data_IF_449869440913
#
_entry.id   IF_449869440913
#
_cell.length_a   1.000
_cell.length_b   1.000
_cell.length_c   1.000
_cell.angle_alpha   90.00
_cell.angle_beta   90.00
_cell.angle_gamma   90.00
#
_symmetry.space_group_name_H-M   'P 1'
#
loop_
_entity.id
_entity.type
_entity.pdbx_description
1 polymer ?
#
# COMPACT_ATOMS: atom_id res chain seq x y z
N UNK A 1 40.02 36.10 57.96
CA UNK A 1 38.72 36.17 57.08
C UNK A 1 39.56 36.57 55.87
N UNK A 2 39.31 35.50 54.99
CA UNK A 2 40.05 35.60 53.52
C UNK A 2 38.93 36.09 52.70
N UNK A 3 38.59 37.37 52.16
CA UNK A 3 37.98 37.51 51.39
C UNK A 3 38.37 37.43 49.66
N UNK A 4 37.91 36.15 49.33
CA UNK A 4 38.04 35.70 47.83
C UNK A 4 37.40 36.41 47.42
N UNK A 5 37.74 37.87 46.99
CA UNK A 5 37.00 38.91 45.98
C UNK A 5 36.92 37.96 44.45
N UNK A 6 35.62 37.65 44.10
CA UNK A 6 34.99 36.46 42.91
C UNK A 6 35.71 37.60 41.64
N UNK A 7 35.68 36.94 40.63
CA UNK A 7 36.70 38.04 39.57
C UNK A 7 35.11 38.07 38.68
N UNK A 8 35.62 39.15 38.42
CA UNK A 8 34.08 40.21 38.15
C UNK A 8 34.33 40.61 36.35
N UNK A 9 33.14 39.57 36.17
CA UNK A 9 33.10 39.18 34.37
C UNK A 9 31.88 40.06 34.05
N UNK A 10 32.18 40.65 33.43
CA UNK A 10 31.11 41.68 32.11
C UNK A 10 30.90 40.60 30.85
N UNK A 11 29.89 41.38 30.33
CA UNK A 11 29.40 40.17 28.91
C UNK A 11 28.61 41.61 28.15
N UNK A 12 28.94 42.04 26.96
CA UNK A 12 28.30 42.80 26.23
C UNK A 12 27.83 42.17 25.00
N UNK A 13 26.82 41.75 24.33
CA UNK A 13 26.52 41.64 23.10
C UNK A 13 26.78 42.39 22.04
N UNK A 14 27.45 42.79 20.74
CA UNK A 14 28.06 43.04 19.88
C UNK A 14 27.57 42.37 18.51
N UNK A 15 27.04 43.60 17.35
CA UNK A 15 27.04 42.91 16.01
C UNK A 15 28.06 42.06 15.53
N UNK A 16 29.19 41.89 15.70
CA UNK A 16 30.29 41.10 15.46
C UNK A 16 30.55 39.47 16.59
N UNK A 17 29.62 39.51 17.82
CA UNK A 17 30.11 38.97 18.92
C UNK A 17 29.63 39.20 20.73
N UNK A 18 30.30 38.61 20.81
CA UNK A 18 29.99 38.46 22.32
C UNK A 18 31.51 39.32 23.00
N UNK A 19 31.41 40.62 23.62
CA UNK A 19 32.41 41.28 24.13
C UNK A 19 32.83 40.97 25.64
N UNK A 20 33.87 40.42 26.07
CA UNK A 20 33.86 39.83 27.16
C UNK A 20 34.96 40.66 28.09
N UNK A 21 34.55 41.46 29.33
CA UNK A 21 35.47 42.19 29.80
C UNK A 21 36.06 41.41 31.11
N UNK A 22 36.70 41.12 31.52
CA UNK A 22 37.26 40.35 32.53
C UNK A 22 38.64 40.74 33.82
N UNK A 23 37.99 41.20 34.73
CA UNK A 23 39.44 41.93 35.82
C UNK A 23 40.17 40.83 36.11
N UNK A 24 40.52 39.52 35.51
CA UNK A 24 41.20 38.26 36.30
C UNK A 24 41.48 37.48 34.88
N UNK A 25 42.80 37.77 34.36
CA UNK A 25 43.74 36.78 33.65
C UNK A 25 43.29 34.70 33.62
N UNK A 26 42.23 34.47 34.57
CA UNK A 26 41.55 33.04 34.37
C UNK A 26 41.12 32.86 33.40
N UNK A 27 41.33 31.30 33.01
CA UNK A 27 40.34 30.59 32.21
C UNK A 27 38.70 30.74 32.73
N UNK A 28 37.90 30.97 31.59
CA UNK A 28 36.58 30.47 31.76
C UNK A 28 35.97 29.74 30.57
N UNK A 29 34.39 29.25 31.05
CA UNK A 29 33.67 28.60 29.86
C UNK A 29 33.04 29.10 29.38
N UNK A 30 32.39 29.77 28.23
CA UNK A 30 31.40 29.64 27.35
C UNK A 30 30.72 28.85 27.24
N UNK A 31 29.25 28.93 27.28
CA UNK A 31 28.37 27.94 26.82
C UNK A 31 26.96 28.70 26.13
N UNK A 32 26.24 28.61 24.85
CA UNK A 32 25.45 28.78 24.17
C UNK A 32 24.79 27.68 23.57
N UNK A 33 23.77 26.92 24.33
CA UNK A 33 22.76 25.65 23.81
C UNK A 33 23.93 24.82 23.78
N UNK A 34 24.32 23.95 22.81
CA UNK A 34 25.26 22.73 22.48
C UNK A 34 26.17 23.39 22.45
N UNK A 35 27.43 24.24 22.39
CA UNK A 35 28.36 24.52 22.55
C UNK A 35 29.21 25.58 23.23
N UNK A 36 29.88 24.64 24.20
CA UNK A 36 30.69 24.99 25.06
C UNK A 36 32.23 24.90 24.71
N UNK A 37 33.12 26.29 25.30
CA UNK A 37 34.17 26.31 24.78
C UNK A 37 35.04 26.80 26.05
N UNK A 38 36.34 26.99 26.41
CA UNK A 38 37.08 27.00 26.94
C UNK A 38 38.05 28.06 26.61
N UNK A 39 38.07 29.62 27.03
CA UNK A 39 38.30 30.58 26.54
C UNK A 39 39.51 31.15 27.56
N UNK A 40 40.97 31.18 27.22
CA UNK A 40 41.51 32.16 27.81
C UNK A 40 42.13 33.55 27.17
N UNK A 41 41.38 34.01 28.50
CA UNK A 41 41.40 35.64 28.50
C UNK A 41 42.93 36.57 27.50
N UNK A 42 43.13 36.81 26.71
CA UNK A 42 44.32 37.39 25.73
C UNK A 42 44.16 38.95 25.62
N UNK A 43 42.90 39.82 25.49
CA UNK A 43 43.12 41.01 25.53
C UNK A 43 41.72 41.28 26.66
N UNK A 44 41.42 42.35 26.65
CA UNK A 44 40.68 43.26 27.66
C UNK A 44 40.14 44.66 27.22
N UNK A 45 39.16 44.87 26.65
CA UNK A 45 37.53 43.48 26.05
C UNK A 45 38.14 42.18 25.40
N UNK A 46 37.76 41.42 24.97
CA UNK A 46 37.88 40.02 24.19
C UNK A 46 37.03 40.02 23.59
N UNK A 47 36.87 39.85 22.44
CA UNK A 47 35.54 39.61 21.73
C UNK A 47 35.94 38.10 20.87
N UNK A 48 34.39 37.22 21.46
CA UNK A 48 34.07 36.23 20.81
C UNK A 48 33.10 36.07 20.06
N UNK A 49 33.69 35.40 19.14
CA UNK A 49 32.51 34.66 17.91
C UNK A 49 31.92 33.39 18.78
N UNK A 50 30.46 33.50 18.69
CA UNK A 50 29.53 32.26 18.65
C UNK A 50 29.37 31.80 17.78
N UNK A 51 29.30 30.30 17.13
CA UNK A 51 28.88 29.90 15.69
C UNK A 51 27.48 30.70 15.63
N UNK A 52 27.11 30.96 14.71
CA UNK A 52 25.78 31.43 13.74
C UNK A 52 24.44 30.18 14.01
N UNK A 53 23.23 30.89 14.67
CA UNK A 53 21.92 29.98 15.32
C UNK A 53 21.36 29.88 13.61
N UNK A 54 21.32 28.70 13.02
CA UNK A 54 20.93 28.15 11.49
C UNK A 54 19.49 27.55 12.26
N UNK A 55 18.21 27.96 11.54
CA UNK A 55 17.18 27.38 11.38
C UNK A 55 16.77 26.88 9.99
N UNK A 56 16.60 26.37 9.86
CA UNK A 56 15.69 25.46 8.87
C UNK A 56 14.75 25.36 8.23
N UNK A 57 14.33 25.45 7.29
CA UNK A 57 12.75 25.56 6.61
C UNK A 57 12.27 24.95 5.82
N UNK A 58 11.32 24.14 5.48
CA UNK A 58 11.46 23.41 3.95
C UNK A 58 10.35 24.39 3.44
N UNK A 59 10.25 25.03 1.88
CA UNK A 59 9.89 25.78 0.98
C UNK A 59 9.22 24.74 0.25
N UNK A 60 8.69 25.03 -0.22
CA UNK A 60 7.42 24.09 -1.04
C UNK A 60 7.65 24.35 -2.83
N UNK A 61 8.36 23.34 -3.52
CA UNK A 61 8.90 22.89 -4.82
C UNK A 61 7.52 22.43 -5.84
N UNK A 62 6.33 22.07 -5.33
CA UNK A 62 5.38 22.02 -5.84
C UNK A 62 3.75 22.15 -5.26
N UNK A 63 2.82 22.90 -5.96
CA UNK A 63 1.52 22.92 -4.90
C UNK A 63 0.90 22.10 -4.65
N UNK A 64 0.93 20.96 -5.05
CA UNK A 64 0.63 19.19 -5.11
C UNK A 64 0.52 19.01 -3.60
N UNK A 65 -0.39 18.15 -2.67
CA UNK A 65 -0.25 17.88 -1.69
C UNK A 65 -0.66 16.06 -1.93
N UNK A 66 0.13 15.67 -1.11
CA UNK A 66 0.59 14.01 -1.46
C UNK A 66 0.01 13.35 -0.20
N UNK A 67 -1.03 12.25 -0.40
CA UNK A 67 -1.22 11.51 0.28
C UNK A 67 -0.75 10.22 0.66
N UNK A 68 -0.12 10.13 1.72
CA UNK A 68 0.52 8.77 2.00
C UNK A 68 -0.07 7.67 2.82
N UNK A 69 -0.69 6.48 2.66
CA UNK A 69 -1.82 5.57 3.09
C UNK A 69 -1.46 3.94 3.01
N UNK A 70 -2.14 3.31 3.99
CA UNK A 70 -1.53 2.03 3.85
C UNK A 70 -3.23 1.77 4.26
N UNK A 71 -3.66 0.07 3.41
CA UNK A 71 -4.86 -0.91 3.50
C UNK A 71 -4.70 -1.72 4.58
N UNK A 72 -4.87 -1.35 5.59
CA UNK A 72 -4.89 -2.34 6.73
C UNK A 72 -5.81 -3.71 6.78
N UNK A 73 -6.78 -3.24 6.39
CA UNK A 73 -8.39 -4.19 5.76
C UNK A 73 -8.47 -4.09 4.32
N UNK A 74 -8.92 -5.46 3.91
CA UNK A 74 -9.48 -5.21 2.58
C UNK A 74 -10.41 -6.05 2.56
N UNK A 75 -12.31 -5.32 1.66
CA UNK A 75 -13.10 -6.33 1.76
C UNK A 75 -13.36 -7.32 0.74
N UNK A 76 -13.42 -8.57 1.28
CA UNK A 76 -13.36 -9.44 -0.30
C UNK A 76 -14.87 -9.31 -0.74
N UNK A 77 -14.75 -9.29 -2.27
CA UNK A 77 -15.98 -9.71 -3.00
C UNK A 77 -15.92 -10.39 -4.48
N UNK A 78 -16.22 -11.42 -4.21
CA UNK A 78 -16.49 -12.22 -5.40
C UNK A 78 -17.38 -12.44 -6.83
N UNK A 79 -17.22 -12.33 -7.80
CA UNK A 79 -18.25 -12.11 -8.52
C UNK A 79 -18.53 -14.10 -9.36
N UNK A 80 -19.41 -14.33 -9.09
CA UNK A 80 -20.02 -15.62 -9.46
C UNK A 80 -21.16 -15.21 -10.72
N UNK A 81 -20.38 -16.51 -11.79
CA UNK A 81 -21.53 -16.64 -12.96
C UNK A 81 -22.69 -17.87 -12.49
N UNK A 82 -23.15 -17.62 -12.89
CA UNK A 82 -24.46 -18.66 -11.82
C UNK A 82 -25.48 -19.41 -13.36
N UNK A 83 -25.80 -20.15 -13.55
CA UNK A 83 -26.31 -20.89 -15.19
C UNK A 83 -27.77 -22.04 -14.29
N UNK A 84 -28.60 -21.65 -14.31
CA UNK A 84 -29.87 -21.91 -14.52
C UNK A 84 -30.48 -22.80 -15.40
N UNK A 85 -30.71 -24.07 -15.20
CA UNK A 85 -31.71 -25.18 -16.11
C UNK A 85 -32.98 -25.74 -15.62
N UNK A 86 -34.18 -25.63 -15.85
CA UNK A 86 -35.52 -26.39 -15.62
C UNK A 86 -35.71 -27.56 -16.54
N UNK A 87 -35.75 -28.56 -16.45
CA UNK A 87 -35.43 -29.54 -17.28
C UNK A 87 -36.73 -30.25 -18.40
N UNK A 88 -37.69 -29.16 -17.37
CA UNK A 88 -39.29 -29.30 -17.41
C UNK A 88 -40.34 -28.51 -18.25
N UNK A 89 -39.37 -27.31 -18.55
CA UNK A 89 -39.97 -26.32 -19.30
C UNK A 89 -38.72 -25.81 -20.76
N UNK A 90 -39.54 -25.82 -21.81
CA UNK A 90 -39.13 -25.58 -23.10
C UNK A 90 -38.45 -24.61 -23.41
N UNK A 91 -38.48 -23.42 -22.30
CA UNK A 91 -37.73 -22.11 -22.18
C UNK A 91 -37.13 -22.44 -20.69
N UNK A 92 -36.13 -21.71 -19.55
CA UNK A 92 -35.61 -21.06 -19.33
C UNK A 92 -33.92 -21.39 -18.89
N UNK A 93 -33.18 -21.19 -19.76
CA UNK A 93 -31.61 -21.14 -18.90
C UNK A 93 -31.91 -19.79 -18.99
N UNK A 94 -31.72 -19.44 -17.22
CA UNK A 94 -31.36 -18.19 -16.72
C UNK A 94 -29.70 -17.77 -16.58
N UNK A 95 -29.30 -16.80 -16.68
CA UNK A 95 -27.76 -16.07 -16.30
C UNK A 95 -28.04 -14.86 -15.65
N UNK A 96 -27.16 -15.12 -14.69
CA UNK A 96 -27.04 -14.23 -13.42
C UNK A 96 -25.61 -14.04 -13.15
N UNK A 97 -25.26 -12.49 -13.28
CA UNK A 97 -23.92 -12.73 -12.85
C UNK A 97 -23.88 -11.79 -11.23
N UNK A 98 -23.46 -12.49 -10.15
CA UNK A 98 -23.86 -12.15 -8.78
C UNK A 98 -22.01 -11.42 -8.33
N UNK A 99 -22.47 -10.76 -7.34
CA UNK A 99 -21.41 -10.27 -6.67
C UNK A 99 -21.61 -10.56 -5.08
N UNK A 100 -20.90 -11.53 -4.60
CA UNK A 100 -20.96 -12.70 -3.08
C UNK A 100 -20.28 -11.67 -2.12
N UNK A 101 -20.90 -11.35 -0.64
CA UNK A 101 -19.75 -11.21 0.09
C UNK A 101 -19.86 -12.60 0.91
N UNK A 102 -18.92 -12.90 1.77
CA UNK A 102 -18.42 -13.48 2.79
C UNK A 102 -19.70 -13.18 3.80
N UNK A 103 -20.32 -14.37 4.11
CA UNK A 103 -21.63 -14.28 5.46
C UNK A 103 -22.62 -13.18 4.66
N UNK A 104 -23.04 -12.82 3.60
CA UNK A 104 -24.13 -12.11 3.19
C UNK A 104 -24.80 -12.81 2.07
N UNK A 105 -26.48 -13.39 2.59
CA UNK A 105 -27.04 -14.33 1.72
C UNK A 105 -27.59 -13.40 0.48
N UNK A 106 -27.05 -13.70 -0.39
CA UNK A 106 -28.00 -13.07 -1.57
C UNK A 106 -29.28 -14.16 -1.92
N UNK A 107 -30.10 -13.09 -2.54
CA UNK A 107 -31.59 -14.15 -2.96
C UNK A 107 -32.05 -14.14 -4.21
N UNK A 108 -32.23 -15.03 -4.87
CA UNK A 108 -32.53 -15.35 -5.90
C UNK A 108 -34.08 -16.03 -5.92
N UNK A 109 -35.04 -15.80 -7.22
CA UNK A 109 -36.68 -16.44 -7.13
C UNK A 109 -36.44 -18.22 -6.51
N UNK A 110 -35.45 -19.07 -6.82
CA UNK A 110 -35.58 -20.25 -6.98
C UNK A 110 -34.61 -20.69 -5.66
N UNK A 111 -33.83 -19.68 -4.98
CA UNK A 111 -32.51 -20.44 -4.33
C UNK A 111 -31.86 -19.07 -3.61
N UNK A 112 -31.13 -19.50 -2.45
CA UNK A 112 -30.64 -18.26 -2.26
C UNK A 112 -29.07 -18.95 -1.95
N UNK A 113 -28.09 -18.01 -1.86
CA UNK A 113 -26.59 -18.62 -2.18
C UNK A 113 -26.02 -17.31 -0.86
N UNK A 114 -25.31 -18.22 -0.27
CA UNK A 114 -24.32 -17.72 0.89
C UNK A 114 -22.98 -17.87 0.69
N UNK A 115 -21.99 -17.46 0.20
CA UNK A 115 -20.87 -17.49 0.75
C UNK A 115 -20.28 -17.65 2.01
N UNK A 116 -19.69 -18.52 2.29
CA UNK A 116 -19.02 -18.91 3.83
C UNK A 116 -18.15 -18.38 3.89
N UNK A 117 -17.19 -18.83 2.91
CA UNK A 117 -15.93 -19.14 3.09
C UNK A 117 -15.01 -18.10 2.14
N UNK A 118 -13.62 -17.50 2.12
CA UNK A 118 -13.28 -17.45 0.86
C UNK A 118 -11.80 -17.38 1.51
N UNK A 119 -10.88 -18.26 0.81
CA UNK A 119 -9.11 -18.28 0.82
C UNK A 119 -8.53 -17.41 -0.33
N UNK A 120 -7.87 -16.53 -0.12
CA UNK A 120 -7.10 -16.00 -1.00
C UNK A 120 -5.53 -16.02 -0.79
N UNK A 121 -5.26 -16.24 -2.51
CA UNK A 121 -3.21 -16.53 -2.45
C UNK A 121 -2.66 -15.66 -1.62
N UNK A 122 -1.35 -16.52 -1.29
CA UNK A 122 -0.42 -14.89 -0.99
C UNK A 122 0.01 -13.83 -1.93
N UNK A 123 -0.55 -12.89 -1.54
CA UNK A 123 -0.86 -11.40 -2.27
C UNK A 123 0.25 -10.59 -1.90
N UNK A 124 1.40 -10.67 -1.53
CA UNK A 124 2.35 -9.50 -0.76
C UNK A 124 1.70 -7.65 -1.29
N UNK A 125 1.50 -7.39 -2.06
CA UNK A 125 1.18 -6.16 -2.57
C UNK A 125 0.06 -5.48 -1.90
N UNK A 126 -0.86 -6.56 -1.36
CA UNK A 126 -2.14 -6.09 -0.55
C UNK A 126 -1.49 -5.52 0.62
N UNK A 127 -0.51 -5.18 1.08
CA UNK A 127 0.30 -4.98 2.20
C UNK A 127 1.31 -3.45 1.80
N UNK A 128 1.13 -3.18 0.63
CA UNK A 128 2.03 -2.00 -0.01
C UNK A 128 1.30 -0.59 0.90
N UNK A 129 2.27 0.30 0.80
CA UNK A 129 2.14 1.35 0.86
C UNK A 129 1.04 2.35 -0.37
N UNK A 130 0.99 3.62 -0.31
CA UNK A 130 0.16 3.94 -1.23
C UNK A 130 0.58 5.69 -1.71
N UNK A 131 0.84 6.07 -2.33
CA UNK A 131 0.40 7.47 -2.05
C UNK A 131 -0.30 7.85 -3.57
N UNK A 132 -1.49 9.04 -2.92
CA UNK A 132 -2.31 9.59 -3.90
C UNK A 132 -2.17 11.30 -3.90
N UNK A 133 -2.32 11.78 -4.98
CA UNK A 133 -2.18 12.88 -5.40
C UNK A 133 -3.42 13.23 -5.59
N UNK A 134 -4.76 12.56 -4.93
CA UNK A 134 -6.37 12.98 -5.06
C UNK A 134 -6.53 12.43 -6.67
N UNK A 135 -5.66 12.65 -7.66
CA UNK A 135 -5.75 12.27 -9.07
C UNK A 135 -5.45 10.90 -9.45
N UNK A 136 -4.25 10.63 -8.74
CA UNK A 136 -3.77 9.36 -9.03
C UNK A 136 -3.17 8.56 -7.54
N UNK A 137 -2.89 7.42 -7.99
CA UNK A 137 -2.50 6.58 -6.61
C UNK A 137 -1.32 5.58 -7.53
N UNK A 138 -0.19 5.41 -6.77
CA UNK A 138 0.97 4.92 -7.07
C UNK A 138 1.62 3.92 -5.93
N UNK A 139 2.36 2.70 -6.30
CA UNK A 139 2.49 1.93 -4.39
C UNK A 139 4.02 2.58 -4.37
N UNK A 140 4.51 2.66 -3.12
CA UNK A 140 5.87 3.19 -2.84
C UNK A 140 6.52 1.69 -2.38
N UNK A 141 7.64 1.85 -2.71
CA UNK A 141 8.67 0.85 -2.01
C UNK A 141 9.33 1.27 -0.81
N UNK A 142 9.51 2.34 -0.56
CA UNK A 142 9.82 2.76 0.65
C UNK A 142 8.69 3.82 1.36
N UNK A 143 8.37 3.70 2.86
CA UNK A 143 7.91 3.96 3.43
C UNK A 143 8.78 5.34 4.51
N UNK A 144 9.63 5.71 3.55
CA UNK A 144 10.75 6.63 4.76
C UNK A 144 9.51 7.85 4.55
N UNK A 145 9.99 8.40 5.98
CA UNK A 145 9.49 9.36 7.01
C UNK A 145 9.73 10.87 5.70
N UNK A 146 8.78 11.09 5.46
CA UNK A 146 8.78 12.36 4.70
C UNK A 146 9.57 13.59 5.80
N UNK A 147 10.14 14.42 4.47
CA UNK A 147 10.80 15.61 5.62
C UNK A 147 10.11 16.55 6.80
N UNK A 148 8.68 16.52 5.47
CA UNK A 148 7.48 17.24 5.85
C UNK A 148 6.14 16.67 6.17
N UNK A 149 5.87 16.33 6.95
CA UNK A 149 4.72 15.62 7.72
C UNK A 149 3.49 16.23 8.31
N UNK A 150 2.24 16.35 7.55
CA UNK A 150 0.90 16.88 8.32
C UNK A 150 -0.05 15.97 8.83
N UNK A 151 -1.03 16.23 9.84
CA UNK A 151 -1.94 15.90 9.96
C UNK A 151 -3.07 15.83 9.04
N UNK A 152 -3.23 16.94 8.48
CA UNK A 152 -4.61 16.73 6.95
C UNK A 152 -4.20 17.65 6.15
N UNK A 153 -4.91 18.12 5.13
CA UNK A 153 -4.79 18.67 3.66
C UNK A 153 -4.74 20.24 4.09
N UNK A 154 -5.83 20.09 4.88
CA UNK A 154 -5.81 21.86 5.50
C UNK A 154 -4.62 22.88 5.85
N UNK A 155 -3.77 21.61 7.23
CA UNK A 155 -2.25 21.91 7.40
C UNK A 155 -0.89 21.65 6.47
N UNK A 156 -1.34 20.95 5.68
CA UNK A 156 -0.62 20.84 4.21
C UNK A 156 -0.25 22.16 3.01
N UNK A 157 -1.77 22.67 2.91
CA UNK A 157 -1.81 23.58 2.56
C UNK A 157 -1.31 25.09 2.94
N UNK A 158 -2.03 24.77 4.34
CA UNK A 158 -1.18 26.19 5.32
C UNK A 158 0.09 26.41 5.45
N UNK A 159 0.91 25.12 5.30
CA UNK A 159 2.35 25.38 5.47
C UNK A 159 2.76 24.52 7.24
N UNK A 160 1.77 24.74 7.84
CA UNK A 160 1.55 24.56 9.42
C UNK A 160 1.62 23.18 9.43
N UNK A 161 3.23 22.12 9.25
CA UNK A 161 3.17 21.01 9.47
C UNK A 161 5.07 20.30 9.86
N UNK A 162 4.58 19.41 10.60
CA UNK A 162 6.18 18.94 11.49
C UNK A 162 7.09 18.72 10.56
N UNK A 163 8.23 20.08 10.38
CA UNK A 163 9.36 19.17 10.51
C UNK A 163 9.98 18.37 10.87
N UNK A 164 10.67 17.43 10.46
CA UNK A 164 11.66 16.66 10.69
C UNK A 164 12.28 16.44 9.52
N UNK A 165 13.50 17.15 10.59
CA UNK A 165 14.87 17.42 9.00
C UNK A 165 16.36 16.91 10.14
N UNK A 166 16.75 15.77 8.91
CA UNK A 166 17.92 15.23 9.37
C UNK A 166 19.38 16.11 8.36
N UNK A 167 18.98 17.54 8.20
CA UNK A 167 20.02 18.13 7.69
C UNK A 167 20.91 18.36 8.54
N UNK A 168 22.51 18.02 7.51
CA UNK A 168 23.66 18.51 8.52
C UNK A 168 24.49 19.89 7.98
N UNK A 169 24.18 20.90 8.68
CA UNK A 169 24.69 21.83 8.44
C UNK A 169 26.23 22.12 9.24
N UNK A 170 26.77 22.86 8.20
CA UNK A 170 28.68 22.83 8.58
C UNK A 170 28.63 24.42 8.90
N UNK A 171 29.18 24.95 9.92
CA UNK A 171 30.01 26.68 10.03
C UNK A 171 31.08 26.88 9.01
N UNK A 172 30.42 27.33 8.03
CA UNK A 172 31.90 28.06 7.65
C UNK A 172 31.70 29.74 8.21
N UNK A 173 33.41 30.22 8.38
CA UNK A 173 32.93 31.64 9.29
C UNK A 173 32.08 33.13 9.27
N UNK A 174 31.38 32.74 7.88
CA UNK A 174 30.64 33.61 7.37
C UNK A 174 29.05 32.87 6.74
N UNK A 175 29.55 32.44 6.58
CA UNK A 175 28.41 31.24 6.02
C UNK A 175 28.03 29.93 6.26
N UNK A 176 27.05 29.23 6.48
CA UNK A 176 26.40 27.96 6.78
C UNK A 176 25.81 27.40 5.84
N UNK A 177 26.38 25.97 5.55
CA UNK A 177 26.17 25.16 4.39
C UNK A 177 25.47 24.08 5.07
N UNK A 178 23.89 23.88 4.14
CA UNK A 178 23.81 22.99 4.82
C UNK A 178 22.88 21.89 4.24
N UNK A 179 23.50 20.59 4.23
CA UNK A 179 22.85 19.14 3.03
C UNK A 179 22.07 18.55 3.36
N UNK A 180 20.80 18.39 2.80
CA UNK A 180 20.25 17.47 3.07
C UNK A 180 19.64 16.37 2.15
N UNK A 181 19.16 15.22 3.09
CA UNK A 181 19.05 14.33 2.28
C UNK A 181 18.16 14.42 0.96
N UNK A 182 18.53 14.03 0.09
CA UNK A 182 17.46 14.21 -1.63
C UNK A 182 16.13 13.08 -1.09
N UNK A 183 14.92 14.07 -1.04
CA UNK A 183 13.70 13.36 -1.08
C UNK A 183 12.38 13.81 -1.92
N UNK A 184 12.30 13.25 -2.86
CA UNK A 184 11.32 13.73 -4.12
C UNK A 184 10.37 12.91 -3.89
N UNK A 185 8.75 13.58 -3.49
CA UNK A 185 7.65 12.57 -3.46
C UNK A 185 7.11 12.90 -5.18
N UNK A 186 7.63 14.15 -6.06
CA UNK A 186 6.99 13.29 -7.33
C UNK A 186 7.56 12.53 -8.01
N UNK A 187 9.27 12.35 -8.02
CA UNK A 187 9.21 11.33 -8.56
C UNK A 187 8.99 9.98 -8.31
N UNK A 188 8.83 9.76 -6.76
CA UNK A 188 8.43 8.46 -6.71
C UNK A 188 6.61 8.33 -6.89
N UNK A 189 5.77 9.52 -6.87
CA UNK A 189 4.99 9.06 -7.29
C UNK A 189 4.39 8.62 -8.83
N UNK A 190 5.71 9.18 -9.79
CA UNK A 190 5.69 9.43 -11.01
C UNK A 190 6.11 7.81 -11.71
N UNK A 191 6.53 6.84 -10.97
CA UNK A 191 7.07 5.65 -11.60
C UNK A 191 6.09 5.38 -12.05
N UNK A 192 6.33 4.91 -13.44
CA UNK A 192 5.46 4.57 -13.90
C UNK A 192 4.82 2.83 -14.16
N UNK A 193 5.62 2.69 -13.56
CA UNK A 193 5.80 1.02 -12.83
C UNK A 193 4.82 0.70 -11.66
N UNK A 194 4.94 1.74 -10.81
CA UNK A 194 4.04 1.68 -9.82
C UNK A 194 3.40 2.11 -9.69
N UNK A 195 2.57 3.25 -10.92
CA UNK A 195 1.18 4.21 -10.44
C UNK A 195 0.36 3.18 -11.53
N UNK A 196 -1.10 2.93 -10.61
CA UNK A 196 -2.17 2.16 -10.73
C UNK A 196 -2.64 3.08 -12.01
N UNK A 197 -3.07 1.67 -12.45
CA UNK A 197 -3.25 0.33 -12.09
C UNK A 197 -2.35 -0.18 -12.72
N UNK A 198 -1.90 -1.32 -11.80
CA UNK A 198 -0.76 -2.78 -12.10
C UNK A 198 -1.07 -3.64 -11.90
N UNK A 199 -0.53 -4.32 -13.28
CA UNK A 199 -1.61 -5.09 -13.36
C UNK A 199 0.28 -6.80 -13.44
N UNK A 200 -0.39 -7.83 -12.70
CA UNK A 200 0.47 -9.05 -13.07
C UNK A 200 -0.40 -10.31 -13.45
N UNK A 201 0.12 -11.23 -13.54
CA UNK A 201 -0.69 -12.64 -14.00
C UNK A 201 -1.37 -13.34 -12.59
N UNK A 202 -1.01 -12.60 -11.31
CA UNK A 202 -2.11 -13.10 -10.55
C UNK A 202 -2.62 -12.22 -9.86
N UNK A 203 -2.79 -11.06 -10.02
CA UNK A 203 -3.65 -9.96 -9.25
C UNK A 203 -3.43 -8.28 -10.49
N UNK A 204 -4.11 -7.69 -10.14
CA UNK A 204 -4.30 -6.51 -10.71
C UNK A 204 -4.88 -5.31 -9.53
N UNK A 205 -4.15 -4.37 -9.16
CA UNK A 205 -4.28 -3.60 -8.23
C UNK A 205 -4.59 -2.20 -9.38
N UNK A 206 -6.07 -1.56 -8.94
CA UNK A 206 -6.57 -0.23 -9.64
C UNK A 206 -7.30 0.56 -8.83
N UNK A 207 -7.67 2.04 -8.88
CA UNK A 207 -8.23 3.22 -8.59
C UNK A 207 -9.62 2.76 -8.86
N UNK A 208 -10.54 3.08 -8.06
CA UNK A 208 -11.90 3.22 -8.17
C UNK A 208 -12.73 4.51 -7.40
N UNK A 209 -12.31 5.59 -7.80
CA UNK A 209 -12.80 6.73 -7.14
C UNK A 209 -11.98 6.78 -6.48
N UNK A 210 -11.95 7.25 -4.83
CA UNK A 210 -10.25 7.15 -3.55
C UNK A 210 -9.98 5.86 -3.13
N UNK A 211 -10.73 4.86 -3.89
CA UNK A 211 -10.49 3.46 -3.33
C UNK A 211 -9.52 2.39 -4.02
N UNK A 212 -8.89 2.32 -3.52
CA UNK A 212 -8.34 0.64 -4.23
C UNK A 212 -8.59 -0.22 -4.16
N UNK A 213 -8.96 -1.26 -5.46
CA UNK A 213 -9.29 -2.60 -5.49
C UNK A 213 -8.34 -3.35 -5.87
N UNK A 214 -8.31 -4.25 -5.83
CA UNK A 214 -7.43 -5.50 -5.76
C UNK A 214 -8.52 -6.02 -7.08
N UNK A 215 -8.07 -7.08 -7.85
CA UNK A 215 -8.62 -8.07 -8.48
C UNK A 215 -7.78 -8.97 -8.69
N UNK A 216 -7.89 -10.64 -8.81
CA UNK A 216 -7.25 -11.75 -8.48
C UNK A 216 -7.98 -12.57 -9.30
N UNK A 217 -7.80 -12.69 -10.05
CA UNK A 217 -8.26 -13.97 -11.16
C UNK A 217 -8.35 -14.80 -10.74
N UNK A 218 -7.05 -15.57 -10.40
CA UNK A 218 -7.04 -17.17 -10.40
C UNK A 218 -6.15 -17.32 -8.54
N UNK A 219 -6.31 -19.13 -8.22
CA UNK A 219 -6.05 -19.48 -7.14
C UNK A 219 -6.60 -19.03 -6.19
N UNK A 220 -8.12 -18.54 -6.34
CA UNK A 220 -8.79 -18.20 -5.30
C UNK A 220 -9.87 -19.12 -5.01
N UNK A 221 -10.33 -19.85 -3.33
CA UNK A 221 -10.70 -20.69 -3.17
C UNK A 221 -12.15 -19.87 -2.52
N UNK A 222 -13.39 -20.55 -2.86
CA UNK A 222 -14.66 -20.16 -2.20
C UNK A 222 -15.78 -21.53 -2.08
N UNK A 223 -16.23 -21.03 -0.37
CA UNK A 223 -17.48 -22.29 -0.12
C UNK A 223 -18.45 -21.28 -0.91
N UNK A 224 -19.25 -22.03 -1.42
CA UNK A 224 -20.67 -21.69 -1.19
C UNK A 224 -21.68 -22.45 -1.04
N UNK A 225 -22.95 -21.64 -0.28
CA UNK A 225 -24.23 -23.11 -0.08
C UNK A 225 -25.10 -22.23 -0.73
N UNK A 226 -25.96 -23.22 -1.37
CA UNK A 226 -26.55 -23.24 -2.09
C UNK A 226 -27.52 -24.04 -1.24
N UNK A 227 -29.18 -23.02 -1.08
CA UNK A 227 -30.16 -22.98 -0.48
C UNK A 227 -31.45 -23.22 -1.23
N UNK A 228 -32.33 -24.63 -1.65
CA UNK A 228 -33.34 -24.24 -2.75
C UNK A 228 -34.45 -23.93 -1.96
N UNK A 229 -35.04 -23.21 -2.78
CA UNK A 229 -36.64 -22.48 -1.66
C UNK A 229 -37.70 -23.44 -2.40
N UNK A 230 -37.39 -25.36 -2.59
CA UNK A 230 -38.19 -25.80 -3.24
C UNK A 230 -37.49 -27.13 -2.62
N UNK A 231 -38.24 -28.55 -2.36
CA UNK A 231 -37.72 -29.20 -1.99
C UNK A 231 -37.37 -30.54 -3.07
N UNK A 232 -35.97 -30.55 -3.35
CA UNK A 232 -35.68 -31.33 -4.79
C UNK A 232 -35.85 -32.97 -3.96
N UNK A 233 -36.95 -33.33 -4.87
CA UNK A 233 -37.44 -34.50 -5.01
C UNK A 233 -36.31 -35.71 -5.07
N UNK A 234 -35.44 -35.47 -6.15
CA UNK A 234 -34.67 -36.82 -6.87
C UNK A 234 -33.39 -35.50 -7.71
N UNK A 235 -32.58 -35.91 -7.22
CA UNK A 235 -31.35 -35.33 -7.79
C UNK A 235 -31.41 -36.21 -9.23
N UNK A 236 -31.86 -36.29 -10.45
CA UNK A 236 -31.79 -37.33 -11.06
C UNK A 236 -30.82 -37.07 -11.89
N UNK A 237 -29.15 -37.93 -11.56
CA UNK A 237 -28.77 -37.88 -12.71
C UNK A 237 -29.20 -38.63 -13.88
N UNK A 238 -28.98 -38.04 -14.72
CA UNK A 238 -29.33 -38.50 -16.31
C UNK A 238 -28.73 -39.07 -16.91
N UNK A 239 -28.40 -40.54 -16.37
CA UNK A 239 -27.84 -41.81 -16.87
C UNK A 239 -28.08 -41.80 -18.50
N UNK A 240 -28.24 -40.95 -19.65
CA UNK A 240 -27.78 -41.37 -20.47
C UNK A 240 -27.05 -42.40 -21.09
N UNK A 241 -28.15 -43.95 -21.08
CA UNK A 241 -27.45 -45.08 -21.49
C UNK A 241 -27.17 -45.43 -22.74
N UNK A 242 -26.64 -44.25 -24.03
CA UNK A 242 -26.26 -43.91 -25.06
C UNK A 242 -25.14 -44.90 -24.85
N UNK A 243 -24.29 -45.71 -25.88
CA UNK A 243 -23.49 -45.76 -26.13
C UNK A 243 -22.93 -44.88 -26.84
N UNK A 244 -21.81 -43.88 -26.41
CA UNK A 244 -20.97 -42.92 -26.82
C UNK A 244 -19.64 -43.38 -26.99
N UNK A 245 -18.92 -43.68 -27.88
CA UNK A 245 -17.84 -43.74 -28.17
C UNK A 245 -16.93 -42.54 -27.80
N UNK A 246 -16.12 -42.81 -26.91
CA UNK A 246 -15.36 -41.69 -26.25
C UNK A 246 -13.97 -41.36 -27.89
N UNK A 247 -13.86 -41.11 -28.18
CA UNK A 247 -12.41 -40.65 -28.94
C UNK A 247 -11.29 -39.83 -27.85
N UNK A 248 -9.92 -40.81 -27.53
CA UNK A 248 -9.06 -40.28 -26.74
C UNK A 248 -9.02 -38.66 -26.96
N UNK A 249 -9.11 -37.88 -26.37
CA UNK A 249 -8.45 -36.41 -26.12
C UNK A 249 -7.34 -36.19 -25.77
N UNK A 250 -7.01 -35.39 -26.03
CA UNK A 250 -4.80 -35.04 -25.83
C UNK A 250 -5.35 -34.34 -24.55
N UNK A 251 -4.47 -34.36 -23.33
CA UNK A 251 -4.99 -33.44 -22.14
C UNK A 251 -3.88 -32.81 -21.83
N UNK A 252 -3.93 -31.56 -22.07
CA UNK A 252 -3.23 -29.91 -21.71
C UNK A 252 -3.31 -29.40 -20.76
N UNK A 253 -2.28 -30.02 -19.87
CA UNK A 253 -1.33 -28.85 -18.68
C UNK A 253 -0.27 -29.67 -17.87
N UNK A 254 -0.94 -29.18 -16.72
CA UNK A 254 0.41 -30.02 -15.64
C UNK A 254 -1.01 -30.69 -14.83
N UNK A 255 0.25 -31.94 -14.01
CA UNK A 255 -0.20 -32.63 -12.96
C UNK A 255 0.02 -32.09 -11.39
N UNK A 256 -0.53 -32.21 -10.21
CA UNK A 256 -0.05 -31.77 -8.72
C UNK A 256 -0.33 -30.37 -9.43
N UNK A 257 -1.35 -29.43 -9.54
CA UNK A 257 -0.85 -28.24 -9.89
C UNK A 257 -2.41 -27.63 -9.74
N UNK A 258 -2.09 -26.22 -9.35
CA UNK A 258 -3.55 -25.59 -8.74
C UNK A 258 -4.62 -25.50 -10.04
N UNK A 259 -4.39 -25.35 -11.50
CA UNK A 259 -4.57 -25.40 -12.79
C UNK A 259 -5.21 -26.44 -12.84
N UNK A 260 -4.99 -27.66 -12.72
CA UNK A 260 -5.43 -29.04 -13.03
C UNK A 260 -5.13 -29.33 -14.18
N UNK A 261 -5.52 -30.10 -14.97
CA UNK A 261 -5.76 -30.39 -16.47
C UNK A 261 -7.22 -30.46 -17.00
N UNK A 262 -7.20 -30.02 -18.43
CA UNK A 262 -8.03 -29.71 -18.75
C UNK A 262 -7.59 -31.16 -19.98
N UNK A 263 -9.44 -31.68 -20.32
CA UNK A 263 -9.72 -32.42 -21.29
C UNK A 263 -10.71 -31.97 -22.35
N UNK A 264 -10.69 -31.70 -23.37
CA UNK A 264 -11.85 -31.69 -24.59
C UNK A 264 -12.27 -32.94 -25.19
N UNK A 265 -13.46 -33.40 -24.34
CA UNK A 265 -13.73 -34.61 -25.19
C UNK A 265 -15.00 -34.90 -25.92
N UNK A 266 -15.24 -35.20 -27.21
CA UNK A 266 -16.00 -35.52 -28.25
C UNK A 266 -16.81 -36.79 -27.76
N UNK A 267 -17.53 -36.93 -28.21
CA UNK A 267 -18.68 -37.74 -28.26
C UNK A 267 -19.30 -37.82 -29.13
N UNK A 268 -19.62 -39.23 -30.14
CA UNK A 268 -21.25 -38.95 -30.93
C UNK A 268 -22.09 -40.50 -29.95
N UNK A 269 -23.35 -39.83 -30.35
CA UNK A 269 -24.27 -40.80 -30.53
C UNK A 269 -25.20 -41.09 -31.60
N UNK A 270 -25.05 -42.18 -31.77
CA UNK A 270 -25.94 -42.69 -32.90
C UNK A 270 -27.20 -42.11 -33.19
N UNK A 271 -27.15 -41.47 -34.06
CA UNK A 271 -28.81 -40.67 -34.52
C UNK A 271 -28.69 -38.74 -33.82
N UNK A 272 -27.60 -38.37 -33.79
CA UNK A 272 -27.64 -36.84 -32.90
C UNK A 272 -26.71 -36.42 -32.90
N UNK A 273 -26.43 -34.84 -32.60
CA UNK A 273 -25.98 -34.06 -33.06
C UNK A 273 -24.89 -34.05 -32.27
N UNK A 274 -23.14 -33.67 -32.64
CA UNK A 274 -22.08 -34.05 -31.89
C UNK A 274 -22.28 -32.47 -30.63
N UNK A 275 -21.41 -33.03 -29.49
CA UNK A 275 -21.98 -32.71 -28.28
C UNK A 275 -20.20 -32.21 -28.13
N UNK A 276 -19.88 -31.37 -27.59
CA UNK A 276 -18.40 -30.70 -26.89
C UNK A 276 -18.67 -30.42 -25.29
N UNK A 277 -18.15 -31.00 -24.75
CA UNK A 277 -18.24 -30.76 -22.87
C UNK A 277 -16.47 -30.39 -23.09
N UNK A 278 -16.03 -29.31 -21.81
CA UNK A 278 -15.07 -29.33 -21.45
C UNK A 278 -14.55 -28.89 -20.04
N UNK A 279 -14.07 -30.39 -19.16
CA UNK A 279 -14.22 -30.35 -17.80
C UNK A 279 -13.14 -29.99 -17.36
N UNK A 280 -12.69 -29.65 -15.96
CA UNK A 280 -11.17 -29.55 -15.58
C UNK A 280 -11.32 -30.38 -14.59
N UNK A 281 -10.71 -31.84 -14.79
CA UNK A 281 -9.93 -32.46 -14.26
C UNK A 281 -9.27 -31.90 -12.46
N UNK A 282 -9.94 -32.29 -11.57
CA UNK A 282 -9.24 -31.88 -10.61
C UNK A 282 -8.11 -32.68 -10.06
N UNK A 283 -7.23 -32.58 -9.29
CA UNK A 283 -6.17 -33.72 -9.08
C UNK A 283 -6.75 -35.17 -8.20
N UNK A 284 -6.88 -36.21 -8.46
CA UNK A 284 -6.93 -37.09 -7.41
C UNK A 284 -5.81 -37.38 -6.91
N UNK A 285 -5.63 -36.93 -5.59
CA UNK A 285 -5.07 -37.21 -4.16
C UNK A 285 -4.86 -38.71 -4.50
N UNK A 286 -3.66 -39.31 -4.46
CA UNK A 286 -2.80 -40.63 -3.83
C UNK A 286 -3.60 -41.31 -2.95
#
# INVERSE_FOLDING_TARGET
>A
MYGETAPHIQMTCTEQGVLVNTSDNQTFELCADTFCNLYKPHANPMLLKLPPLVTVYAVRTDNKVYRQFQCLRWSEEVKLELVMEELNKTQSRQYYVLQLRPNVPTYLPSLRLTMTSVMLPPTPSLHSHFISDDYDIAITKKPSAAPLYCQSRETAIAMNCTLNDDCRCTAAENKVQCECPPYDIVEESNRIELKLPVKTPSWELRRRKNMVIAKIPHLVSSDVMIDFNRTIKQLTTLEDDDVSTIANAPLEACYSCFRGAEATVTWGAFGGSAWRSTSPLFPLSP
#
